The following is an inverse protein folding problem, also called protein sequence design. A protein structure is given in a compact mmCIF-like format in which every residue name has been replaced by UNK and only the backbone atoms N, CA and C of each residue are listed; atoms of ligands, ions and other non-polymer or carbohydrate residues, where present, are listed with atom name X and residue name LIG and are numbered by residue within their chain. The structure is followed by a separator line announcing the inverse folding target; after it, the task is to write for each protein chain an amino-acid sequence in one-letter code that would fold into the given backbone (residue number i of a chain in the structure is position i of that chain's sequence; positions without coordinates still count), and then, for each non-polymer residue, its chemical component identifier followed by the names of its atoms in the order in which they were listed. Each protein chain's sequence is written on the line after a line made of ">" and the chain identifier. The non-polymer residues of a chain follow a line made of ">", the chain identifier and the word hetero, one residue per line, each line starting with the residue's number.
data_IF_717698096970
#
_entry.id   IF_717698096970
#
_cell.length_a   1.000
_cell.length_b   1.000
_cell.length_c   1.000
_cell.angle_alpha   90.00
_cell.angle_beta   90.00
_cell.angle_gamma   90.00
#
_symmetry.space_group_name_H-M   'P 1'
#
loop_
_entity.id
_entity.type
_entity.pdbx_description
1 polymer ?
#
# COMPACT_ATOMS: atom_id res chain seq x y z
N UNK A 1 -11.92 -4.31 4.71
CA UNK A 1 -10.46 -5.53 4.64
C UNK A 1 -11.00 -5.75 5.66
N UNK A 2 -11.08 -7.26 5.36
CA UNK A 2 -10.67 -8.31 7.52
C UNK A 2 -10.24 -9.32 6.55
N UNK A 3 -9.09 -9.25 7.44
CA UNK A 3 -7.91 -10.76 7.09
C UNK A 3 -8.67 -11.93 7.81
N UNK A 4 -8.20 -13.20 7.68
CA UNK A 4 -8.54 -14.11 8.24
C UNK A 4 -7.40 -14.70 9.68
N UNK A 5 -7.64 -15.11 10.02
CA UNK A 5 -6.37 -15.45 10.93
C UNK A 5 -4.95 -15.88 11.30
N UNK A 6 -4.94 -16.24 10.35
CA UNK A 6 -3.18 -16.50 9.10
C UNK A 6 -3.49 -16.04 8.15
N UNK A 7 -4.27 -14.88 7.73
CA UNK A 7 -3.74 -14.10 6.83
C UNK A 7 -3.04 -12.64 6.87
N UNK A 8 -1.82 -12.74 6.40
CA UNK A 8 -0.71 -11.71 6.72
C UNK A 8 -0.64 -10.93 5.22
N UNK A 9 0.30 -9.91 5.04
CA UNK A 9 0.40 -9.07 4.30
C UNK A 9 1.39 -9.21 3.71
N UNK A 10 1.61 -9.45 2.72
CA UNK A 10 3.26 -9.58 2.15
C UNK A 10 3.51 -8.61 1.05
N UNK A 11 2.69 -7.75 0.32
CA UNK A 11 3.17 -6.73 -0.52
C UNK A 11 2.10 -5.59 -0.47
N UNK A 12 2.33 -4.61 -0.26
CA UNK A 12 1.47 -3.15 -0.82
C UNK A 12 1.86 -2.76 -2.21
N UNK A 13 1.20 -2.26 -3.43
CA UNK A 13 1.35 -1.94 -4.39
C UNK A 13 0.28 -0.51 -4.94
N UNK A 14 0.33 -0.12 -5.93
CA UNK A 14 -0.44 0.62 -6.02
C UNK A 14 0.23 1.53 -7.16
N UNK A 15 -0.61 3.21 -7.37
CA UNK A 15 -0.24 4.16 -7.82
C UNK A 15 0.23 5.58 -7.49
N UNK A 16 1.27 6.75 -8.24
CA UNK A 16 1.08 7.47 -7.35
C UNK A 16 0.52 8.47 -8.92
N UNK A 17 -0.27 9.94 -8.83
CA UNK A 17 -1.10 10.27 -9.16
C UNK A 17 -1.52 11.90 -8.96
N UNK A 18 -1.87 12.62 -9.77
CA UNK A 18 -2.24 13.78 -9.81
C UNK A 18 -3.42 13.76 -9.14
N UNK A 19 -4.09 14.38 -7.71
CA UNK A 19 -5.56 15.05 -7.92
C UNK A 19 -5.44 16.44 -8.04
N UNK A 20 -6.24 17.13 -8.67
CA UNK A 20 -6.74 18.79 -8.86
C UNK A 20 -8.12 19.00 -9.49
N UNK A 21 -8.17 19.93 -8.44
CA UNK A 21 -9.75 21.07 -8.42
C UNK A 21 -9.24 22.62 -8.30
N UNK A 22 -10.05 22.72 -9.25
CA UNK A 22 -9.58 24.76 -9.00
C UNK A 22 -8.53 24.95 -9.01
N UNK A 23 -7.29 24.80 -9.91
CA UNK A 23 -6.03 24.93 -10.35
C UNK A 23 -4.78 24.57 -9.13
N UNK A 24 -5.32 23.78 -8.32
CA UNK A 24 -4.24 23.16 -7.73
C UNK A 24 -4.12 21.63 -7.97
N UNK A 25 -3.37 21.20 -7.46
CA UNK A 25 -2.52 19.93 -7.95
C UNK A 25 -1.98 19.60 -6.99
N UNK A 26 -2.32 18.13 -6.49
CA UNK A 26 -1.75 17.50 -5.45
C UNK A 26 -0.97 15.80 -5.99
N UNK A 27 0.13 15.74 -5.58
CA UNK A 27 0.79 14.63 -5.64
C UNK A 27 0.18 13.70 -4.39
N UNK A 28 -0.40 12.22 -5.15
CA UNK A 28 -1.11 11.51 -4.24
C UNK A 28 -0.90 9.79 -4.78
N UNK A 29 -1.40 9.18 -3.61
CA UNK A 29 -1.49 7.79 -4.13
C UNK A 29 -3.14 7.73 -4.70
N UNK A 30 -3.13 7.52 -6.14
CA UNK A 30 -4.30 7.24 -6.61
C UNK A 30 -4.84 6.09 -6.84
N UNK A 31 -3.88 4.83 -6.70
CA UNK A 31 -4.39 3.52 -6.55
C UNK A 31 -3.54 2.62 -5.37
N UNK A 32 -4.28 1.78 -4.71
CA UNK A 32 -3.35 0.91 -3.54
C UNK A 32 -4.15 -0.72 -3.68
N UNK A 33 -3.06 -1.30 -3.45
CA UNK A 33 -3.55 -3.34 -3.91
C UNK A 33 -3.09 -3.40 -2.31
N UNK A 34 -3.51 -3.94 -2.13
CA UNK A 34 -2.65 -4.92 -0.60
C UNK A 34 -2.92 -6.52 -1.16
N UNK A 35 -1.69 -7.01 -0.91
CA UNK A 35 -1.23 -8.48 -1.18
C UNK A 35 -1.27 -9.28 0.04
N UNK A 36 -1.93 -10.47 0.01
CA UNK A 36 -1.79 -11.59 1.14
C UNK A 36 -1.11 -12.92 0.93
N UNK A 37 -0.74 -13.40 1.55
CA UNK A 37 -0.42 -15.07 1.42
C UNK A 37 -1.72 -15.68 1.26
N UNK A 38 -2.96 -15.24 0.82
CA UNK A 38 -4.18 -16.03 0.74
C UNK A 38 -4.53 -15.86 -0.81
N UNK A 39 -4.81 -14.23 -0.78
CA UNK A 39 -5.30 -13.39 -2.29
C UNK A 39 -4.93 -11.94 -2.06
N UNK A 40 -5.20 -11.30 -3.39
CA UNK A 40 -5.22 -9.54 -2.66
C UNK A 40 -6.40 -8.73 -3.13
N UNK A 41 -6.24 -7.88 -2.33
CA UNK A 41 -7.42 -6.75 -2.12
C UNK A 41 -7.12 -5.67 -2.87
N UNK A 42 -8.45 -5.04 -3.25
CA UNK A 42 -8.29 -3.83 -4.22
C UNK A 42 -8.43 -3.99 -6.13
N UNK A 43 -7.59 -3.24 -6.87
CA UNK A 43 -6.84 -2.29 -6.62
C UNK A 43 -8.12 -1.43 -5.69
N UNK A 44 -7.52 -0.50 -5.00
CA UNK A 44 -8.71 1.10 -4.43
C UNK A 44 -8.32 1.87 -5.06
N UNK A 45 -9.37 2.85 -5.54
CA UNK A 45 -8.92 3.83 -6.72
C UNK A 45 -8.72 3.88 -7.95
N UNK A 46 -8.17 4.44 -8.35
CA UNK A 46 -8.35 4.87 -10.18
C UNK A 46 -6.61 4.46 -10.31
N UNK A 47 -6.15 3.70 -11.01
CA UNK A 47 -5.04 3.46 -11.64
C UNK A 47 -4.47 4.51 -12.14
N UNK A 48 -2.88 5.29 -12.03
CA UNK A 48 -3.11 6.48 -12.61
C UNK A 48 -1.32 6.19 -12.79
N UNK A 49 -0.45 7.48 -13.85
CA UNK A 49 0.93 7.79 -13.69
C UNK A 49 1.87 6.93 -13.33
N UNK A 50 2.36 7.28 -11.87
CA UNK A 50 3.53 5.65 -11.38
C UNK A 50 3.73 5.00 -10.54
N UNK A 51 3.62 3.66 -10.69
CA UNK A 51 3.12 2.58 -10.21
C UNK A 51 4.48 2.72 -9.18
N UNK A 52 4.38 2.14 -8.17
CA UNK A 52 4.99 1.22 -6.58
C UNK A 52 4.68 -0.11 -6.60
N UNK A 53 5.59 -0.85 -5.54
CA UNK A 53 5.59 -1.53 -5.21
C UNK A 53 6.67 -2.03 -3.81
N UNK A 54 6.16 -2.75 -2.57
CA UNK A 54 6.96 -3.22 -1.75
C UNK A 54 6.42 -4.51 -1.14
N UNK A 55 7.39 -5.66 -1.99
CA UNK A 55 7.23 -7.04 -1.87
C UNK A 55 8.13 -7.09 -0.52
N UNK A 56 7.80 -7.53 0.62
CA UNK A 56 8.38 -7.87 1.98
C UNK A 56 9.24 -9.45 1.35
N UNK A 57 10.45 -10.18 1.72
CA UNK A 57 11.10 -11.15 1.86
C UNK A 57 10.38 -12.28 2.37
N UNK A 58 10.60 -13.30 1.75
CA UNK A 58 10.27 -14.75 2.01
C UNK A 58 9.85 -14.99 3.58
N UNK A 59 8.69 -15.24 4.10
CA UNK A 59 8.64 -15.66 5.26
C UNK A 59 8.23 -14.33 6.45
N UNK A 60 8.95 -13.38 5.69
CA UNK A 60 8.21 -11.78 6.44
C UNK A 60 7.09 -11.13 6.58
N UNK A 61 6.39 -10.26 7.37
CA UNK A 61 4.81 -9.39 6.88
C UNK A 61 4.90 -8.37 7.06
N UNK A 62 3.95 -7.84 6.56
CA UNK A 62 3.73 -6.06 6.60
C UNK A 62 2.72 -6.25 7.79
N UNK A 63 3.21 -5.65 9.18
CA UNK A 63 2.28 -5.91 10.43
C UNK A 63 2.07 -3.77 10.56
N UNK A 64 2.67 -3.09 9.66
CA UNK A 64 1.59 -1.59 9.93
C UNK A 64 2.31 -0.74 9.19
N UNK A 65 1.42 0.48 9.21
CA UNK A 65 2.04 1.56 8.11
C UNK A 65 0.92 2.56 8.75
N UNK A 66 2.77 3.66 7.91
CA UNK A 66 2.75 4.72 8.54
C UNK A 66 2.54 5.64 7.07
N UNK A 67 2.37 7.12 7.12
CA UNK A 67 1.22 8.03 6.24
C UNK A 67 1.92 9.45 6.26
N UNK A 68 2.52 10.10 5.32
CA UNK A 68 2.15 11.37 5.31
C UNK A 68 0.51 11.53 4.32
N UNK A 69 -0.39 12.46 5.52
CA UNK A 69 -1.44 12.70 4.83
C UNK A 69 -1.55 14.50 4.79
N UNK A 70 -2.10 15.14 3.77
CA UNK A 70 -3.13 16.55 4.01
C UNK A 70 -4.69 16.45 3.63
N UNK A 71 -4.79 16.98 2.55
CA UNK A 71 -5.93 16.49 1.90
C UNK A 71 -5.95 14.93 1.10
N UNK A 72 -4.88 14.86 0.97
CA UNK A 72 -4.82 13.46 -0.16
C UNK A 72 -3.57 12.52 0.85
N UNK A 73 -3.33 11.17 0.80
CA UNK A 73 -2.57 10.36 1.09
C UNK A 73 -1.37 10.54 -0.12
N UNK A 74 -0.41 11.31 0.40
CA UNK A 74 0.78 11.90 -0.45
C UNK A 74 2.35 10.86 -0.01
N UNK A 75 2.42 10.14 0.63
CA UNK A 75 2.85 9.28 1.01
C UNK A 75 2.72 7.93 1.78
N UNK A 76 3.11 6.57 1.41
CA UNK A 76 2.96 5.78 2.39
C UNK A 76 3.73 5.05 2.39
N UNK A 77 4.42 4.48 3.76
CA UNK A 77 5.51 3.38 4.29
C UNK A 77 4.97 2.17 4.74
N UNK A 78 5.88 1.47 4.99
CA UNK A 78 5.30 -0.32 5.71
C UNK A 78 6.77 -0.26 7.08
N UNK A 79 5.94 -1.02 8.00
CA UNK A 79 6.52 -1.84 9.31
C UNK A 79 6.57 -2.89 8.62
N UNK A 80 7.59 -3.84 8.47
CA UNK A 80 8.18 -4.79 8.08
C UNK A 80 8.31 -6.03 9.69
N UNK A 81 7.85 -6.95 9.83
CA UNK A 81 8.24 -7.81 10.77
C UNK A 81 9.27 -8.80 10.36
N UNK A 82 10.25 -8.98 10.24
CA UNK A 82 11.41 -10.11 9.93
C UNK A 82 10.88 -11.52 10.02
N UNK A 83 11.76 -12.68 9.29
CA UNK A 83 11.36 -14.14 9.30
C UNK A 83 11.48 -14.08 10.96
N UNK A 84 10.72 -15.20 11.77
CA UNK A 84 11.52 -15.78 13.01
C UNK A 84 12.71 -16.50 12.72
N UNK A 85 13.96 -15.75 13.11
CA UNK A 85 15.26 -16.86 13.01
C UNK A 85 14.42 -17.86 14.20
N UNK A 86 14.99 -19.01 13.48
CA UNK A 86 15.23 -20.25 14.47
C UNK A 86 16.38 -20.38 15.03
#
# INVERSE_FOLDING_TARGET
>A
IKLGPSEIVTEVSGTIGVFGAANVEYNAITSLTITTNVRTYGPFGEPQCTRFSVPVQDKSSIVGFFVCARKYVEALGVYVCPPISN
#
